data_IF_756779885713
#
_entry.id   IF_756779885713
#
_cell.length_a   1.000
_cell.length_b   1.000
_cell.length_c   1.000
_cell.angle_alpha   90.00
_cell.angle_beta   90.00
_cell.angle_gamma   90.00
#
_symmetry.space_group_name_H-M   'P 1'
#
loop_
_entity.id
_entity.type
_entity.pdbx_description
1 polymer ?
#
# COMPACT_ATOMS: atom_id res chain seq x y z
N UNK A 1 -5.41 -6.20 20.73
CA UNK A 1 -5.06 -5.88 19.18
C UNK A 1 -4.43 -7.13 18.96
N UNK A 2 -4.96 -7.61 17.79
CA UNK A 2 -3.52 -7.67 16.96
C UNK A 2 -2.84 -7.03 16.21
N UNK A 3 -1.59 -7.93 15.89
CA UNK A 3 -0.39 -7.26 15.04
C UNK A 3 0.13 -8.50 14.15
N UNK A 4 -0.13 -8.05 12.89
CA UNK A 4 0.64 -8.07 11.59
C UNK A 4 1.72 -7.98 10.82
N UNK A 5 2.50 -8.57 10.35
CA UNK A 5 3.27 -7.40 9.51
C UNK A 5 4.00 -6.18 10.19
N UNK A 6 3.85 -5.94 11.32
CA UNK A 6 3.91 -4.74 12.08
C UNK A 6 3.21 -3.64 12.41
N UNK A 7 1.78 -3.99 11.86
CA UNK A 7 0.77 -3.36 11.99
C UNK A 7 -0.31 -4.02 12.80
N UNK A 8 -0.84 -2.88 13.81
CA UNK A 8 -1.92 -3.20 14.45
C UNK A 8 -3.29 -2.74 14.08
N UNK A 9 -3.95 -4.07 13.90
CA UNK A 9 -5.09 -4.29 12.67
C UNK A 9 -6.28 -4.21 13.89
N UNK A 10 -7.45 -3.24 13.57
CA UNK A 10 -8.38 -3.70 14.49
C UNK A 10 -9.21 -4.88 14.71
N UNK A 11 -9.25 -4.94 15.90
CA UNK A 11 -10.30 -6.13 16.14
C UNK A 11 -11.95 -6.66 16.46
N UNK A 12 -11.91 -5.38 16.06
CA UNK A 12 -13.46 -5.10 16.10
C UNK A 12 -13.98 -5.52 14.65
N UNK A 13 -13.48 -5.10 13.42
CA UNK A 13 -13.65 -5.57 12.30
C UNK A 13 -13.98 -6.81 11.99
N UNK A 14 -14.19 -7.52 10.73
CA UNK A 14 -13.97 -9.17 10.38
C UNK A 14 -12.58 -9.05 9.54
N UNK A 15 -11.65 -10.39 9.68
CA UNK A 15 -10.74 -10.54 9.25
C UNK A 15 -10.56 -10.27 7.65
N UNK A 16 -11.14 -10.14 6.84
CA UNK A 16 -10.91 -9.65 5.67
C UNK A 16 -10.78 -8.14 5.51
N UNK A 17 -11.41 -7.34 6.16
CA UNK A 17 -11.57 -6.21 6.89
C UNK A 17 -10.59 -5.83 6.77
N UNK A 18 -9.99 -6.37 8.18
CA UNK A 18 -8.72 -5.78 9.09
C UNK A 18 -7.51 -6.16 8.44
N UNK A 19 -7.45 -7.01 7.61
CA UNK A 19 -6.21 -7.42 6.73
C UNK A 19 -5.90 -6.30 5.79
N UNK A 20 -6.70 -5.60 5.20
CA UNK A 20 -6.80 -4.12 3.99
C UNK A 20 -5.99 -3.25 4.83
N UNK A 21 -6.04 -3.28 6.11
CA UNK A 21 -5.12 -2.24 6.61
C UNK A 21 -3.85 -2.32 6.63
N UNK A 22 -3.11 -3.35 6.05
CA UNK A 22 -1.91 -4.03 5.92
C UNK A 22 -1.67 -3.06 4.31
N UNK A 23 -0.80 -2.16 4.20
CA UNK A 23 -0.01 -1.73 2.96
C UNK A 23 0.59 -3.21 2.28
N UNK A 24 -0.28 -3.00 0.85
CA UNK A 24 -0.02 -4.76 0.15
C UNK A 24 -1.35 -5.25 0.27
N UNK A 25 -2.23 -5.34 1.12
CA UNK A 25 -3.26 -6.27 1.13
C UNK A 25 -4.29 -5.48 0.54
N UNK A 26 -5.27 -5.87 0.00
CA UNK A 26 -6.20 -5.35 -0.76
C UNK A 26 -7.76 -6.70 -0.39
N UNK A 27 -9.32 -5.69 -0.52
CA UNK A 27 -9.97 -7.09 -0.36
C UNK A 27 -9.94 -8.00 -1.13
N UNK A 28 -9.18 -8.53 -2.39
CA UNK A 28 -8.95 -9.76 -2.84
C UNK A 28 -7.96 -10.85 -2.20
N UNK A 29 -7.08 -10.26 -1.88
CA UNK A 29 -5.63 -10.89 -1.39
C UNK A 29 -6.32 -11.63 0.23
N UNK A 30 -6.93 -10.27 1.04
CA UNK A 30 -7.35 -10.78 2.60
C UNK A 30 -8.34 -11.59 2.21
N UNK A 31 -8.94 -11.76 0.87
CA UNK A 31 -9.80 -13.02 0.56
C UNK A 31 -9.29 -14.14 0.87
N UNK A 32 -8.12 -14.46 -0.31
CA UNK A 32 -6.99 -15.53 -0.39
C UNK A 32 -6.37 -15.89 0.40
N UNK A 33 -6.55 -15.24 1.52
CA UNK A 33 -5.50 -15.29 2.67
C UNK A 33 -6.68 -16.03 3.73
N UNK A 34 -7.87 -15.25 4.08
CA UNK A 34 -8.79 -16.48 4.82
C UNK A 34 -9.19 -17.54 4.38
N UNK A 35 -9.19 -17.84 3.11
CA UNK A 35 -9.33 -19.28 2.39
C UNK A 35 -7.96 -20.28 2.52
N UNK A 36 -7.01 -20.00 2.45
CA UNK A 36 -5.87 -20.30 2.44
C UNK A 36 -5.30 -20.95 3.91
N UNK A 37 -5.66 -19.83 5.06
CA UNK A 37 -5.58 -20.34 6.45
C UNK A 37 -7.13 -21.18 7.19
N UNK A 38 -7.96 -21.48 5.99
CA UNK A 38 -9.46 -21.75 6.32
C UNK A 38 -10.02 -21.07 7.78
N UNK A 39 -9.99 -19.68 7.52
CA UNK A 39 -10.78 -18.70 8.51
C UNK A 39 -11.94 -18.56 7.38
N UNK A 40 -13.21 -18.33 8.57
CA UNK A 40 -14.34 -17.82 8.28
C UNK A 40 -14.06 -16.40 7.62
N UNK A 41 -14.84 -16.01 6.70
CA UNK A 41 -14.27 -14.38 5.85
C UNK A 41 -15.62 -13.52 7.04
N UNK A 42 -17.01 -14.59 8.09
CA UNK A 42 -17.34 -13.87 8.86
C UNK A 42 -17.07 -13.24 10.52
N UNK A 43 -15.91 -14.16 10.73
CA UNK A 43 -15.35 -13.83 11.87
C UNK A 43 -14.44 -12.52 11.93
N UNK A 44 -14.44 -12.10 12.97
CA UNK A 44 -14.03 -10.95 13.61
C UNK A 44 -12.63 -11.34 14.19
N UNK A 45 -11.69 -10.18 14.20
CA UNK A 45 -10.13 -10.36 14.17
C UNK A 45 -10.55 -10.99 16.02
N UNK A 46 -10.90 -10.44 16.95
CA UNK A 46 -10.64 -10.55 18.27
C UNK A 46 -11.74 -11.92 18.86
N UNK A 47 -11.73 -12.52 17.60
CA UNK A 47 -11.96 -14.43 17.85
C UNK A 47 -11.29 -14.97 17.46
N UNK A 48 -10.20 -14.46 16.88
CA UNK A 48 -9.02 -15.05 16.47
C UNK A 48 -7.98 -15.78 17.63
N UNK A 49 -7.64 -17.08 17.82
CA UNK A 49 -6.50 -17.57 18.36
C UNK A 49 -5.61 -16.98 18.09
N UNK A 50 -4.59 -17.31 19.29
CA UNK A 50 -3.34 -16.99 18.88
C UNK A 50 -3.19 -17.83 17.52
N UNK A 51 -3.16 -19.14 17.50
CA UNK A 51 -2.48 -20.20 16.68
C UNK A 51 -3.04 -19.11 14.97
N UNK A 52 -4.15 -19.53 15.13
CA UNK A 52 -4.52 -18.60 13.87
C UNK A 52 -3.79 -17.23 13.00
N UNK A 53 -4.04 -16.34 14.50
CA UNK A 53 -3.06 -15.21 14.29
C UNK A 53 -1.77 -15.30 13.46
N UNK A 54 -0.63 -16.54 13.79
CA UNK A 54 0.32 -16.84 13.71
C UNK A 54 0.28 -17.56 12.29
N UNK A 55 -1.03 -18.25 12.05
CA UNK A 55 -1.02 -19.04 10.31
C UNK A 55 -1.00 -17.81 9.73
N UNK A 56 -1.51 -16.63 9.71
CA UNK A 56 -1.96 -15.55 9.13
C UNK A 56 -0.96 -15.05 9.02
N UNK A 57 -0.14 -14.40 9.72
CA UNK A 57 1.32 -14.09 9.95
C UNK A 57 2.33 -14.86 8.60
N UNK A 58 2.12 -16.12 9.29
CA UNK A 58 3.13 -17.24 8.22
C UNK A 58 3.06 -17.05 6.84
N UNK A 59 1.71 -16.69 6.38
CA UNK A 59 1.19 -17.02 5.51
C UNK A 59 1.86 -15.71 4.46
N UNK A 60 1.22 -14.34 4.91
CA UNK A 60 2.09 -13.72 4.60
C UNK A 60 3.28 -13.09 4.20
N UNK A 61 4.25 -13.54 5.40
CA UNK A 61 5.49 -13.68 5.19
C UNK A 61 5.80 -14.60 3.90
N UNK A 62 5.20 -15.72 3.58
CA UNK A 62 6.11 -16.63 2.45
C UNK A 62 5.38 -16.36 0.91
N UNK A 63 3.83 -15.63 0.75
CA UNK A 63 3.70 -15.46 -0.24
C UNK A 63 3.29 -13.74 -0.95
N UNK A 64 3.43 -12.79 0.41
CA UNK A 64 2.93 -11.59 0.29
C UNK A 64 4.38 -10.57 0.39
N UNK A 65 3.91 -9.97 -0.30
CA UNK A 65 5.38 -8.24 -0.35
C UNK A 65 4.50 -7.35 0.22
N UNK A 66 4.70 -6.62 1.48
CA UNK A 66 3.76 -5.93 2.24
C UNK A 66 4.78 -5.19 3.17
N UNK A 67 3.98 -3.95 3.58
CA UNK A 67 4.59 -2.69 4.34
C UNK A 67 6.03 -2.18 4.06
N UNK A 68 7.09 -2.24 4.92
CA UNK A 68 8.25 -1.80 4.51
C UNK A 68 9.07 -2.29 3.51
N UNK A 69 8.80 -4.03 3.31
CA UNK A 69 9.10 -4.75 1.90
C UNK A 69 8.74 -4.23 0.77
N UNK A 70 7.37 -4.06 0.69
CA UNK A 70 6.95 -3.23 -0.38
C UNK A 70 7.04 -2.05 -0.61
N UNK A 71 7.21 -1.06 0.26
CA UNK A 71 8.09 0.55 -0.22
C UNK A 71 8.99 0.81 -0.13
N UNK A 72 10.04 -0.51 -0.14
CA UNK A 72 11.40 -0.36 -0.34
C UNK A 72 11.67 -1.02 -2.13
N UNK A 73 10.65 -2.03 -2.04
CA UNK A 73 10.85 -2.42 -4.08
C UNK A 73 9.63 -1.62 -4.48
N UNK A 74 8.80 -0.77 -4.30
CA UNK A 74 8.18 0.37 -4.95
C UNK A 74 8.98 1.84 -5.30
N UNK A 75 10.53 1.76 -4.33
CA UNK A 75 10.89 3.40 -4.35
C UNK A 75 12.22 2.58 -5.23
N UNK A 76 12.70 1.37 -5.18
CA UNK A 76 13.70 0.94 -5.55
C UNK A 76 13.07 0.38 -7.26
N UNK A 77 11.67 0.25 -7.97
CA UNK A 77 11.74 0.38 -9.13
C UNK A 77 11.69 1.48 -9.36
N UNK A 78 11.06 2.72 -8.91
CA UNK A 78 11.59 4.02 -9.27
C UNK A 78 12.86 4.62 -9.38
N UNK A 79 13.65 4.45 -8.98
CA UNK A 79 15.15 4.58 -8.89
C UNK A 79 15.51 3.66 -9.83
N UNK A 80 14.80 2.72 -10.43
CA UNK A 80 15.62 1.96 -11.57
C UNK A 80 14.79 2.84 -12.92
N UNK A 81 13.55 3.16 -12.79
CA UNK A 81 13.11 3.65 -13.89
C UNK A 81 13.92 5.37 -13.84
N UNK A 82 14.38 5.84 -13.44
CA UNK A 82 15.17 7.51 -13.04
C UNK A 82 16.60 6.80 -13.64
N UNK A 83 17.53 5.66 -13.39
CA UNK A 83 18.87 5.43 -13.60
C UNK A 83 18.66 5.28 -15.19
N UNK A 84 17.50 4.74 -16.10
CA UNK A 84 17.47 3.96 -17.14
C UNK A 84 17.32 5.42 -17.86
N UNK A 85 16.66 6.44 -17.19
CA UNK A 85 16.48 8.16 -17.75
C UNK A 85 15.43 7.72 -18.98
N UNK A 86 14.55 6.73 -18.85
CA UNK A 86 13.57 6.75 -19.85
C UNK A 86 12.11 7.79 -19.26
N UNK A 87 11.59 8.21 -20.18
CA UNK A 87 10.31 8.95 -19.76
C UNK A 87 9.62 9.06 -18.59
N UNK A 88 9.72 7.97 -18.49
CA UNK A 88 8.24 7.79 -17.25
C UNK A 88 9.50 8.30 -15.95
N UNK A 89 10.69 7.80 -15.69
CA UNK A 89 11.58 8.17 -14.95
C UNK A 89 11.81 9.62 -14.54
N UNK A 90 11.86 10.30 -15.75
CA UNK A 90 12.60 11.63 -15.98
C UNK A 90 10.71 12.14 -15.03
N UNK A 91 9.39 11.82 -15.23
CA UNK A 91 8.50 12.28 -14.75
C UNK A 91 8.34 12.14 -13.30
N UNK A 92 9.09 10.94 -12.58
CA UNK A 92 9.58 10.75 -11.39
C UNK A 92 10.44 11.82 -10.47
N UNK A 93 11.83 12.12 -11.45
CA UNK A 93 11.96 12.85 -11.18
C UNK A 93 11.85 14.59 -10.89
N UNK A 94 10.54 14.69 -11.86
CA UNK A 94 10.49 16.28 -11.64
C UNK A 94 9.19 15.95 -10.95
N UNK A 95 8.84 14.91 -10.45
CA UNK A 95 7.48 15.24 -9.69
C UNK A 95 6.23 15.26 -9.89
N UNK A 96 6.21 14.78 -11.24
CA UNK A 96 5.05 14.93 -12.32
C UNK A 96 4.10 13.94 -12.13
N UNK A 97 2.89 13.53 -13.08
CA UNK A 97 2.23 12.61 -13.18
C UNK A 97 2.87 11.81 -14.44
N UNK A 98 2.66 10.51 -14.11
CA UNK A 98 3.73 9.35 -14.98
C UNK A 98 2.89 9.00 -16.18
N UNK A 99 1.50 8.55 -15.47
CA UNK A 99 0.71 8.29 -16.33
C UNK A 99 -0.25 9.18 -17.86
N UNK A 100 0.15 10.02 -17.79
CA UNK A 100 0.02 11.21 -19.43
C UNK A 100 -1.11 11.84 -18.55
N UNK A 101 -1.42 12.49 -17.64
CA UNK A 101 -2.50 12.98 -16.91
C UNK A 101 -2.20 14.40 -16.98
N UNK A 102 -3.16 15.55 -17.16
CA UNK A 102 -3.03 16.56 -17.15
C UNK A 102 -2.15 17.72 -16.11
N UNK A 103 -1.45 18.64 -16.49
CA UNK A 103 0.04 19.04 -15.88
C UNK A 103 -1.11 20.78 -15.54
N UNK A 104 -1.68 21.00 -16.83
CA UNK A 104 -2.08 22.53 -16.71
C UNK A 104 -3.09 22.84 -15.88
N UNK A 105 -3.90 22.00 -15.14
CA UNK A 105 -4.52 22.19 -13.97
C UNK A 105 -4.65 20.91 -12.90
N UNK A 106 -5.94 20.22 -12.51
CA UNK A 106 -5.56 19.02 -11.21
C UNK A 106 -3.56 18.57 -11.18
N UNK A 107 -3.12 17.42 -10.75
CA UNK A 107 -2.26 16.95 -10.54
C UNK A 107 -1.31 17.38 -9.01
N UNK A 108 -2.37 18.42 -8.28
CA UNK A 108 -1.91 18.60 -6.83
C UNK A 108 -1.16 17.27 -5.74
N UNK A 109 -1.41 16.25 -6.47
CA UNK A 109 -0.78 14.97 -5.72
C UNK A 109 0.59 15.00 -5.62
N UNK A 110 0.89 15.19 -6.98
CA UNK A 110 2.23 14.68 -7.43
C UNK A 110 3.32 16.15 -7.78
N UNK A 111 2.46 17.03 -8.21
CA UNK A 111 3.17 18.23 -8.09
C UNK A 111 3.30 19.59 -6.82
N UNK A 112 2.63 18.82 -5.07
CA UNK A 112 1.83 19.32 -4.72
C UNK A 112 1.10 20.46 -4.25
N UNK A 113 0.65 21.03 -3.06
CA UNK A 113 -0.28 22.33 -3.30
C UNK A 113 -0.02 23.34 -3.86
N UNK A 114 -0.87 24.20 -4.46
CA UNK A 114 -0.72 25.31 -5.54
C UNK A 114 0.24 26.31 -4.57
N UNK A 115 1.01 26.89 -5.18
CA UNK A 115 1.97 27.99 -4.86
C UNK A 115 1.74 29.14 -5.99
N UNK A 116 1.78 30.60 -5.21
CA UNK A 116 1.60 31.85 -5.56
C UNK A 116 3.32 32.47 -6.12
N UNK A 117 3.33 32.68 -7.32
CA UNK A 117 4.80 33.14 -7.33
C UNK A 117 4.89 34.22 -6.86
N UNK A 118 5.77 34.66 -6.21
CA UNK A 118 5.95 35.83 -5.32
C UNK A 118 6.57 36.96 -6.48
N UNK A 119 5.76 38.50 -6.48
CA UNK A 119 5.98 39.59 -7.58
C UNK A 119 5.05 39.40 -8.74
N UNK A 120 4.88 38.15 -9.08
CA UNK A 120 4.21 37.80 -10.38
C UNK A 120 2.55 38.45 -9.95
N UNK A 121 2.45 39.20 -10.12
CA UNK A 121 0.54 39.72 -9.80
C UNK A 121 0.24 39.84 -11.08
N UNK A 122 -1.16 39.42 -11.06
CA UNK A 122 -1.98 39.73 -12.64
C UNK A 122 -2.66 40.80 -12.51
#
# INVERSE_FOLDING_TARGET
>A
MARIAGVNIPTAKRVPIALTYITGIGPASARAICDAVNIDESRRVNDLSDAEVLAIREHIDANYTVEGDLRREVQMNIKRLMDLGCYRGLRHRRNLPVRGQRTHTNARTRKGPAKPIAGKKK
#
